data_IF_421435394963
#
_entry.id   IF_421435394963
#
_cell.length_a   1.000
_cell.length_b   1.000
_cell.length_c   1.000
_cell.angle_alpha   90.00
_cell.angle_beta   90.00
_cell.angle_gamma   90.00
#
_symmetry.space_group_name_H-M   'P 1'
#
loop_
_entity.id
_entity.type
_entity.pdbx_description
1 polymer ?
#
# COMPACT_ATOMS: atom_id res chain seq x y z
N UNK A 1 9.58 9.08 -25.41
CA UNK A 1 8.55 9.25 -24.39
C UNK A 1 7.34 8.76 -25.24
N UNK A 2 6.69 7.24 -24.60
CA UNK A 2 5.94 6.33 -24.97
C UNK A 2 4.55 6.90 -24.08
N UNK A 3 3.68 7.88 -24.73
CA UNK A 3 2.28 8.32 -24.00
C UNK A 3 1.53 7.10 -24.37
N UNK A 4 1.30 6.62 -23.37
CA UNK A 4 -0.41 5.70 -23.69
C UNK A 4 -1.67 6.44 -22.91
N UNK A 5 -2.12 6.44 -23.85
CA UNK A 5 -3.45 7.11 -23.61
C UNK A 5 -4.57 6.04 -22.84
N UNK A 6 -4.99 6.66 -21.95
CA UNK A 6 -5.86 6.02 -20.99
C UNK A 6 -7.11 4.80 -21.96
N UNK A 7 -7.43 4.02 -21.13
CA UNK A 7 -8.21 2.62 -21.74
C UNK A 7 -9.49 2.81 -21.84
N UNK A 8 -9.99 3.87 -20.84
CA UNK A 8 -11.24 4.76 -20.17
C UNK A 8 -11.67 5.96 -20.08
N UNK A 9 -12.57 6.29 -20.41
CA UNK A 9 -12.87 7.77 -20.08
C UNK A 9 -13.10 7.96 -18.87
N UNK A 10 -12.74 8.91 -18.26
CA UNK A 10 -12.76 9.43 -16.86
C UNK A 10 -13.47 10.77 -17.37
N UNK A 11 -14.63 10.22 -16.10
CA UNK A 11 -15.49 11.22 -16.04
C UNK A 11 -15.77 11.89 -14.37
N UNK A 12 -14.36 12.31 -14.26
CA UNK A 12 -14.34 12.68 -12.80
C UNK A 12 -13.71 13.85 -12.62
N UNK A 13 -13.72 14.77 -11.45
CA UNK A 13 -13.60 16.17 -11.58
C UNK A 13 -12.21 15.89 -11.44
N UNK A 14 -11.88 17.17 -11.42
CA UNK A 14 -10.02 16.99 -11.45
C UNK A 14 -9.59 16.88 -10.12
N UNK A 15 -9.27 15.28 -9.94
CA UNK A 15 -8.63 14.67 -8.98
C UNK A 15 -7.32 15.87 -8.45
N UNK A 16 -7.08 15.93 -7.30
CA UNK A 16 -6.20 17.17 -7.01
C UNK A 16 -4.88 15.88 -7.59
N UNK A 17 -3.47 16.89 -8.21
CA UNK A 17 -2.72 15.81 -8.34
C UNK A 17 -1.85 15.58 -7.34
N UNK A 18 -1.94 14.30 -6.85
CA UNK A 18 -1.26 13.88 -5.65
C UNK A 18 -0.02 14.40 -5.45
N UNK A 19 1.00 14.66 -6.17
CA UNK A 19 2.40 15.24 -5.97
C UNK A 19 2.24 16.54 -5.58
N UNK A 20 1.29 17.55 -5.87
CA UNK A 20 1.20 18.98 -5.53
C UNK A 20 0.55 18.72 -3.95
N UNK A 21 -0.56 17.53 -3.51
CA UNK A 21 -1.09 17.32 -2.16
C UNK A 21 0.00 17.16 -1.23
N UNK A 22 0.82 16.42 -1.80
CA UNK A 22 2.53 16.15 -1.10
C UNK A 22 3.28 17.26 -0.59
N UNK A 23 3.15 18.14 -1.79
CA UNK A 23 4.10 19.48 -1.77
C UNK A 23 3.21 20.32 -0.54
N UNK A 24 1.87 20.00 -0.69
CA UNK A 24 0.86 20.67 0.61
C UNK A 24 1.09 20.02 1.70
N UNK A 25 1.78 19.51 1.75
CA UNK A 25 1.59 18.79 3.24
C UNK A 25 0.76 17.87 3.60
N UNK A 26 0.12 16.87 2.66
CA UNK A 26 -0.31 15.66 2.92
C UNK A 26 0.55 14.42 3.28
N UNK A 27 0.32 13.23 4.26
CA UNK A 27 0.44 12.12 3.96
C UNK A 27 1.17 11.56 3.60
N UNK A 28 2.53 10.91 3.10
CA UNK A 28 2.64 9.85 2.32
C UNK A 28 2.67 8.45 3.19
N UNK A 29 1.37 7.61 2.84
CA UNK A 29 1.53 6.07 3.29
C UNK A 29 1.72 5.27 2.28
N UNK A 30 2.48 4.19 3.10
CA UNK A 30 3.43 3.57 2.06
C UNK A 30 2.58 2.17 2.31
N UNK A 31 1.83 1.17 0.90
CA UNK A 31 1.63 0.08 1.33
C UNK A 31 2.70 -0.83 1.33
N UNK A 32 3.16 -1.47 2.15
CA UNK A 32 4.13 -2.85 2.42
C UNK A 32 3.68 -3.91 2.58
N UNK A 33 3.76 -5.02 1.37
CA UNK A 33 3.26 -6.23 1.23
C UNK A 33 4.44 -7.16 1.81
N UNK A 34 6.01 -7.49 1.93
CA UNK A 34 7.00 -7.91 1.55
C UNK A 34 7.27 -8.43 0.47
N UNK A 35 6.51 -7.87 -0.40
CA UNK A 35 7.02 -7.91 -2.34
C UNK A 35 8.01 -7.21 -2.91
N UNK A 36 9.10 -7.42 -3.43
CA UNK A 36 10.15 -6.70 -3.98
C UNK A 36 8.87 -5.59 -5.00
N UNK A 37 7.57 -5.70 -5.44
CA UNK A 37 7.23 -4.23 -5.92
C UNK A 37 7.04 -3.27 -5.04
N UNK A 38 6.41 -3.86 -4.13
CA UNK A 38 6.03 -2.77 -2.86
C UNK A 38 7.83 -1.85 -2.12
N UNK A 39 8.46 -3.41 -2.32
CA UNK A 39 9.73 -2.66 -1.68
C UNK A 39 10.21 -1.74 -2.19
N UNK A 40 10.52 -1.67 -4.12
CA UNK A 40 11.01 -0.99 -5.03
C UNK A 40 10.09 0.46 -4.96
N UNK A 41 8.40 0.49 -5.14
CA UNK A 41 8.28 1.76 -4.60
C UNK A 41 8.30 2.61 -3.04
N UNK A 42 8.74 1.56 -2.09
CA UNK A 42 8.60 2.05 -1.20
C UNK A 42 10.09 2.83 -0.91
N UNK A 43 11.03 2.13 -1.07
CA UNK A 43 12.57 2.42 -1.58
C UNK A 43 12.10 4.28 -2.59
N UNK A 44 11.60 3.96 -3.49
CA UNK A 44 11.65 5.30 -4.46
C UNK A 44 10.97 6.18 -3.85
N UNK A 45 9.58 5.83 -3.41
CA UNK A 45 9.27 6.97 -2.96
C UNK A 45 9.50 7.97 -1.21
N UNK A 46 10.49 7.26 -0.63
CA UNK A 46 11.08 7.84 -0.04
C UNK A 46 12.28 8.56 -0.56
N UNK A 47 12.96 8.01 -1.13
CA UNK A 47 14.55 8.85 -2.09
C UNK A 47 13.45 9.90 -2.91
N UNK A 48 12.24 10.17 -3.16
CA UNK A 48 11.46 11.34 -3.89
C UNK A 48 11.28 12.10 -2.76
N UNK A 49 10.49 11.89 -1.47
CA UNK A 49 10.14 12.62 -0.60
C UNK A 49 11.45 13.35 0.01
N UNK A 50 12.08 13.13 0.24
CA UNK A 50 13.75 13.15 0.75
C UNK A 50 14.26 14.22 -0.12
N UNK A 51 14.01 14.07 -1.68
CA UNK A 51 14.90 15.04 -2.81
C UNK A 51 13.72 16.23 -3.25
N UNK A 52 12.58 15.94 -2.79
CA UNK A 52 11.20 16.84 -3.15
C UNK A 52 11.02 17.80 -1.89
N UNK A 53 11.11 17.22 -0.97
CA UNK A 53 11.35 17.43 0.72
C UNK A 53 9.62 17.97 1.02
N UNK A 54 8.87 17.15 0.45
CA UNK A 54 7.11 16.76 1.40
C UNK A 54 7.61 16.48 2.66
N UNK A 55 6.62 17.85 3.14
CA UNK A 55 6.84 17.66 4.60
C UNK A 55 6.00 17.02 5.23
N UNK A 56 4.90 16.64 4.75
CA UNK A 56 4.07 15.67 5.23
C UNK A 56 4.59 14.41 5.84
N UNK A 57 3.78 14.08 7.13
CA UNK A 57 4.38 12.50 7.68
C UNK A 57 4.11 11.70 6.82
N UNK A 58 5.28 10.77 7.17
CA UNK A 58 5.67 9.15 6.32
C UNK A 58 4.94 8.24 7.41
N UNK A 59 4.30 6.94 6.46
CA UNK A 59 4.37 5.41 7.45
C UNK A 59 3.94 4.89 6.32
N UNK A 60 4.72 3.36 7.42
CA UNK A 60 4.24 2.41 6.02
C UNK A 60 3.08 1.78 6.77
N UNK A 61 1.95 0.94 5.99
CA UNK A 61 1.02 -0.22 6.00
C UNK A 61 1.01 -0.81 5.84
N UNK A 62 0.90 -2.03 7.03
CA UNK A 62 0.97 -3.45 5.75
C UNK A 62 -0.42 -4.49 6.59
N UNK A 63 -1.17 -5.04 5.30
CA UNK A 63 -2.11 -5.55 5.56
C UNK A 63 -1.77 -7.14 5.84
N UNK A 64 -1.92 -7.82 7.21
CA UNK A 64 -1.60 -9.24 7.82
C UNK A 64 -2.75 -10.19 7.22
N UNK A 65 -2.56 -10.79 6.09
CA UNK A 65 -3.36 -11.53 5.70
C UNK A 65 -3.46 -13.15 6.21
N UNK A 66 -2.83 -13.45 7.47
CA UNK A 66 -3.39 -14.60 7.90
C UNK A 66 -2.39 -15.26 7.38
N UNK A 67 -2.81 -16.74 7.35
CA UNK A 67 -2.14 -18.06 6.71
C UNK A 67 -2.05 -17.70 5.30
N UNK A 68 -2.21 -17.20 4.48
CA UNK A 68 -2.41 -16.64 2.96
C UNK A 68 -0.81 -16.06 3.09
N UNK A 69 -0.29 -15.58 3.90
CA UNK A 69 1.55 -14.94 4.13
C UNK A 69 2.32 -15.50 4.20
N UNK A 70 3.52 -15.76 3.38
CA UNK A 70 4.96 -16.63 4.05
C UNK A 70 5.48 -16.52 5.38
N UNK A 71 5.58 -17.33 5.52
CA UNK A 71 6.01 -17.44 7.21
C UNK A 71 7.09 -16.28 7.51
N UNK A 72 8.05 -15.52 6.72
CA UNK A 72 9.02 -14.59 7.55
C UNK A 72 8.72 -13.18 6.92
N UNK A 73 6.87 -13.00 6.05
CA UNK A 73 6.91 -11.91 5.45
C UNK A 73 6.50 -10.73 6.59
N UNK A 74 6.13 -11.32 7.81
CA UNK A 74 5.65 -9.90 9.27
C UNK A 74 7.52 -9.78 9.77
N UNK A 75 7.98 -10.48 9.92
CA UNK A 75 9.51 -10.52 10.11
C UNK A 75 9.96 -9.05 9.20
N UNK A 76 9.86 -9.75 7.97
CA UNK A 76 10.37 -9.11 6.79
C UNK A 76 10.08 -7.22 6.94
N UNK A 77 8.90 -7.07 7.12
CA UNK A 77 7.90 -5.70 6.84
C UNK A 77 8.30 -4.79 8.07
N UNK A 78 8.75 -5.44 9.40
CA UNK A 78 9.05 -5.03 10.57
C UNK A 78 10.57 -4.66 10.96
N UNK A 79 11.66 -5.63 9.68
CA UNK A 79 12.92 -4.95 9.63
C UNK A 79 13.06 -3.49 8.32
N UNK A 80 11.95 -3.93 7.11
CA UNK A 80 12.28 -2.81 6.39
C UNK A 80 11.73 -1.40 7.20
N UNK A 81 10.91 -1.60 7.77
CA UNK A 81 10.33 -0.30 8.92
C UNK A 81 11.40 0.25 9.49
N UNK A 82 11.86 -0.98 10.59
CA UNK A 82 13.11 -0.56 11.06
C UNK A 82 14.37 -0.12 10.39
N UNK A 83 14.88 -0.06 9.01
CA UNK A 83 16.05 0.17 8.40
C UNK A 83 15.35 1.39 7.49
N UNK A 84 14.35 1.72 7.37
CA UNK A 84 13.77 2.99 6.61
C UNK A 84 13.61 4.20 7.95
N UNK A 85 13.32 3.89 9.34
CA UNK A 85 13.10 4.68 10.51
C UNK A 85 11.32 5.21 9.93
N UNK A 86 10.88 4.14 9.73
CA UNK A 86 9.35 4.73 9.48
C UNK A 86 8.90 4.00 10.03
N UNK A 87 6.88 4.55 10.78
CA UNK A 87 6.74 3.64 11.82
C UNK A 87 6.10 3.29 10.74
N UNK A 88 5.55 1.77 11.84
CA UNK A 88 4.83 0.57 10.97
C UNK A 88 3.25 0.65 11.21
N UNK A 89 2.49 0.41 10.15
CA UNK A 89 1.02 0.08 11.23
C UNK A 89 0.92 -1.56 10.52
N UNK A 90 0.51 -2.27 11.34
CA UNK A 90 -0.03 -3.94 10.97
C UNK A 90 -1.37 -3.34 11.09
N UNK A 91 -2.44 -3.85 10.32
CA UNK A 91 -3.41 -4.37 10.03
C UNK A 91 -4.03 -5.47 9.61
N UNK A 92 -4.68 -5.92 10.89
CA UNK A 92 -5.49 -7.53 10.98
C UNK A 92 -6.88 -7.51 10.91
N UNK A 93 -7.63 -8.09 10.18
CA UNK A 93 -8.65 -8.44 10.22
C UNK A 93 -9.21 -9.20 11.56
N UNK A 94 -9.84 -9.01 12.05
CA UNK A 94 -10.39 -9.83 14.06
C UNK A 94 -11.16 -10.97 13.43
N UNK A 95 -12.08 -11.05 12.73
CA UNK A 95 -13.20 -11.92 12.29
C UNK A 95 -12.35 -13.42 11.37
N UNK A 96 -10.90 -13.58 11.16
CA UNK A 96 -10.80 -14.43 10.38
C UNK A 96 -9.22 -14.22 9.62
N UNK A 97 -8.94 -15.07 8.81
CA UNK A 97 -7.76 -14.29 7.80
C UNK A 97 -8.35 -14.14 5.83
N UNK A 98 -7.17 -13.88 5.29
CA UNK A 98 -7.91 -13.69 4.00
C UNK A 98 -9.22 -14.93 3.28
N UNK A 99 -7.99 -16.19 4.08
CA UNK A 99 -9.01 -17.09 2.92
C UNK A 99 -10.31 -17.66 3.77
N UNK A 100 -10.52 -16.83 5.02
CA UNK A 100 -11.60 -17.11 5.51
C UNK A 100 -12.68 -15.72 4.94
N UNK A 101 -12.47 -15.11 4.76
CA UNK A 101 -12.74 -13.66 4.32
C UNK A 101 -13.56 -14.11 2.72
N UNK A 102 -12.45 -14.87 1.50
CA UNK A 102 -13.18 -15.65 0.25
C UNK A 102 -14.16 -16.91 0.54
N UNK A 103 -13.96 -17.31 1.70
CA UNK A 103 -14.82 -18.21 1.87
C UNK A 103 -16.39 -17.96 2.19
N UNK A 104 -16.63 -16.86 3.48
CA UNK A 104 -17.41 -16.20 3.78
C UNK A 104 -17.99 -15.60 2.43
N UNK A 105 -17.55 -14.74 1.55
CA UNK A 105 -17.92 -14.35 0.23
C UNK A 105 -18.78 -15.49 -0.61
N UNK A 106 -17.98 -16.34 -0.93
CA UNK A 106 -18.02 -17.59 -1.63
C UNK A 106 -19.48 -18.47 -0.96
N UNK A 107 -19.59 -18.38 0.19
CA UNK A 107 -20.89 -18.85 0.75
C UNK A 107 -21.68 -18.10 0.89
N UNK A 108 -21.93 -16.47 0.95
CA UNK A 108 -22.95 -16.00 0.86
C UNK A 108 -23.39 -15.72 -0.51
N UNK A 109 -22.34 -15.75 -1.74
CA UNK A 109 -22.82 -15.82 -2.91
C UNK A 109 -22.27 -16.67 -4.11
N UNK A 110 -22.67 -17.64 -4.27
CA UNK A 110 -21.37 -18.97 -4.95
C UNK A 110 -21.36 -18.85 -6.47
N UNK A 111 -22.34 -17.46 -7.11
CA UNK A 111 -22.47 -17.00 -8.11
C UNK A 111 -21.35 -16.13 -8.76
N UNK A 112 -20.33 -15.47 -7.50
CA UNK A 112 -19.86 -14.12 -7.61
C UNK A 112 -17.85 -15.21 -7.47
N UNK A 113 -17.50 -14.97 -8.56
CA UNK A 113 -16.30 -15.57 -8.41
C UNK A 113 -15.27 -15.03 -7.50
#
# INVERSE_FOLDING_TARGET
MAYQLPLFPLDEPPNPDPVQLLHDGAALVLSVSGGKDSDAMCHHLLERRQTEGWPGNVAMVHANLGRAEWHSTTDYVHDLARRKNVPLHIVRWTQGDLIDRIWQRYYADPSRP
#
